data_IF_180503007092
#
_entry.id   IF_180503007092
#
_cell.length_a   1.000
_cell.length_b   1.000
_cell.length_c   1.000
_cell.angle_alpha   90.00
_cell.angle_beta   90.00
_cell.angle_gamma   90.00
#
_symmetry.space_group_name_H-M   'P 1'
#
loop_
_entity.id
_entity.type
_entity.pdbx_description
1 polymer ?
#
# COMPACT_ATOMS: atom_id res chain seq x y z
N UNK A 1 50.96 6.32 33.03
CA UNK A 1 49.53 5.35 33.17
C UNK A 1 48.94 5.40 31.69
N UNK A 2 48.56 3.94 31.50
CA UNK A 2 47.18 4.11 30.38
C UNK A 2 46.19 4.43 30.90
N UNK A 3 45.20 5.61 30.01
CA UNK A 3 44.00 5.53 30.56
C UNK A 3 43.15 4.21 28.94
N UNK A 4 42.85 3.23 29.97
CA UNK A 4 41.68 2.73 29.27
C UNK A 4 40.81 3.47 29.00
N UNK A 5 40.37 3.73 26.95
CA UNK A 5 39.32 4.37 26.90
C UNK A 5 38.12 3.11 27.07
N UNK A 6 37.32 2.98 27.92
CA UNK A 6 36.22 2.67 27.95
C UNK A 6 35.14 3.18 26.87
N UNK A 7 35.34 2.36 25.36
CA UNK A 7 34.14 2.62 24.45
C UNK A 7 32.73 2.24 24.79
N UNK A 8 32.41 3.08 25.21
CA UNK A 8 31.25 2.50 25.61
C UNK A 8 29.93 2.35 24.67
N UNK A 9 29.48 0.88 24.35
CA UNK A 9 29.14 0.66 23.12
C UNK A 9 27.49 0.66 22.87
N UNK A 10 27.32 2.13 22.14
CA UNK A 10 25.66 2.54 21.82
C UNK A 10 25.13 1.56 20.49
N UNK A 11 24.20 1.10 21.08
CA UNK A 11 23.19 -0.13 20.05
C UNK A 11 21.94 0.90 19.64
N UNK A 12 21.94 1.01 18.53
CA UNK A 12 20.08 1.78 17.95
C UNK A 12 19.48 0.65 17.02
N UNK A 13 18.61 0.43 17.87
CA UNK A 13 17.54 -0.53 17.87
C UNK A 13 16.31 0.40 16.71
N UNK A 14 16.17 -0.12 15.17
CA UNK A 14 15.25 0.50 14.40
C UNK A 14 14.13 -0.42 14.23
N UNK A 15 12.88 0.25 14.35
CA UNK A 15 11.68 -0.90 14.13
C UNK A 15 10.76 -0.10 13.06
N UNK A 16 10.40 -0.19 11.98
CA UNK A 16 9.35 0.12 11.23
C UNK A 16 7.97 -0.75 10.54
N UNK A 17 6.89 -0.26 11.01
CA UNK A 17 5.90 -0.66 11.18
C UNK A 17 5.03 0.26 10.03
N UNK A 18 3.88 -0.48 9.72
CA UNK A 18 2.74 0.59 9.14
C UNK A 18 2.02 1.09 10.38
N UNK A 19 0.46 1.58 10.08
CA UNK A 19 -0.32 1.81 10.98
C UNK A 19 -1.05 0.92 11.39
N UNK A 20 -1.52 -0.32 10.73
CA UNK A 20 -1.32 -1.52 11.18
C UNK A 20 -1.09 -2.50 11.81
N UNK A 21 0.18 -1.96 12.37
CA UNK A 21 1.03 -3.20 13.15
C UNK A 21 1.71 -3.72 11.75
N UNK A 22 1.39 -3.94 10.58
CA UNK A 22 2.37 -4.99 10.12
C UNK A 22 3.83 -4.24 9.64
N UNK A 23 4.84 -5.29 9.95
CA UNK A 23 6.15 -4.87 9.64
C UNK A 23 6.54 -4.80 8.42
N UNK A 24 7.25 -3.65 8.15
CA UNK A 24 7.90 -3.39 6.89
C UNK A 24 8.86 -4.27 6.67
N UNK A 25 9.17 -5.35 5.73
CA UNK A 25 9.82 -6.09 5.46
C UNK A 25 11.16 -5.74 4.50
N UNK A 26 12.20 -6.37 4.79
CA UNK A 26 12.91 -6.17 4.58
C UNK A 26 13.17 -4.56 3.12
N UNK A 27 12.84 -3.67 4.04
CA UNK A 27 13.22 -1.87 3.76
C UNK A 27 14.44 -1.53 3.68
N UNK A 28 15.20 -0.76 2.91
CA UNK A 28 16.38 -0.31 3.32
C UNK A 28 16.47 0.42 4.75
N UNK A 29 17.56 0.59 5.32
CA UNK A 29 17.14 1.74 5.73
C UNK A 29 18.79 2.26 5.60
N UNK A 30 18.99 3.76 5.90
CA UNK A 30 20.09 4.38 6.17
C UNK A 30 20.26 5.06 7.40
N UNK A 31 20.90 5.06 8.17
CA UNK A 31 21.60 6.11 9.53
C UNK A 31 22.36 7.29 8.73
N UNK A 32 21.89 8.50 9.34
CA UNK A 32 22.88 9.28 8.70
C UNK A 32 23.41 10.38 10.31
N UNK A 33 24.25 10.08 10.48
CA UNK A 33 25.03 10.87 11.51
C UNK A 33 25.53 12.45 11.45
N UNK A 34 25.78 12.97 12.55
CA UNK A 34 25.86 14.94 12.32
C UNK A 34 27.13 14.67 11.99
N UNK A 35 28.05 13.70 11.89
CA UNK A 35 29.82 13.30 11.62
C UNK A 35 29.64 13.33 9.91
N UNK A 36 28.56 13.17 9.55
CA UNK A 36 28.23 12.62 7.76
C UNK A 36 29.07 11.43 8.03
N UNK A 37 28.82 10.31 9.06
CA UNK A 37 29.07 8.82 8.95
C UNK A 37 27.81 8.26 8.46
N UNK A 38 27.72 7.30 7.12
CA UNK A 38 25.81 6.77 7.11
C UNK A 38 26.42 5.06 7.56
N UNK A 39 24.97 4.69 7.65
CA UNK A 39 25.68 3.11 8.39
C UNK A 39 24.06 2.36 7.33
N UNK A 40 24.58 1.67 6.47
CA UNK A 40 23.30 1.23 5.07
C UNK A 40 22.75 0.14 5.67
N UNK A 41 21.91 -0.60 5.88
CA UNK A 41 21.34 -1.85 6.08
C UNK A 41 19.97 -2.24 5.25
N UNK A 42 19.42 -3.25 5.52
CA UNK A 42 17.73 -4.10 4.91
C UNK A 42 17.65 -4.43 6.79
N UNK A 43 16.04 -3.63 7.17
CA UNK A 43 14.94 -4.67 8.04
C UNK A 43 14.99 -5.86 7.38
N UNK A 44 14.81 -7.00 9.04
CA UNK A 44 14.28 -8.06 8.58
C UNK A 44 12.77 -8.76 8.40
N UNK A 45 12.48 -9.51 8.43
CA UNK A 45 11.00 -9.64 8.38
C UNK A 45 10.18 -9.39 9.27
N UNK A 46 10.60 -8.60 10.32
CA UNK A 46 10.00 -8.11 11.27
C UNK A 46 9.70 -7.29 11.24
N UNK A 47 10.39 -6.31 10.30
CA UNK A 47 10.59 -4.89 10.67
C UNK A 47 11.54 -3.78 11.22
N UNK A 48 12.41 -5.28 11.44
CA UNK A 48 13.39 -4.88 12.59
C UNK A 48 14.85 -4.65 12.38
N UNK A 49 15.99 -4.00 12.69
CA UNK A 49 17.53 -3.90 12.43
C UNK A 49 18.20 -3.69 13.60
N UNK A 50 19.04 -4.03 14.07
CA UNK A 50 20.02 -3.59 15.46
C UNK A 50 21.38 -2.86 14.77
N UNK A 51 21.79 -2.18 15.18
CA UNK A 51 23.21 -1.41 14.92
C UNK A 51 23.72 -1.58 15.99
N UNK A 52 25.07 -2.04 16.11
CA UNK A 52 25.51 -1.53 16.96
C UNK A 52 27.48 -0.76 17.17
N UNK A 53 27.75 -0.72 17.89
CA UNK A 53 28.78 0.32 17.44
C UNK A 53 29.06 1.62 17.45
N UNK A 54 27.40 2.17 17.48
CA UNK A 54 27.07 3.12 17.13
C UNK A 54 28.05 4.76 18.11
N UNK A 55 27.92 5.66 16.78
CA UNK A 55 28.62 6.49 17.76
C UNK A 55 27.36 7.44 18.72
N UNK A 56 27.56 7.88 19.83
CA UNK A 56 26.84 8.68 20.56
C UNK A 56 26.18 10.13 20.16
N UNK A 57 26.23 10.33 18.66
CA UNK A 57 26.18 11.76 18.36
C UNK A 57 24.56 11.57 17.33
N UNK A 58 24.15 12.67 17.37
CA UNK A 58 22.57 13.23 16.92
C UNK A 58 22.65 12.46 15.44
N UNK A 59 21.58 11.76 14.92
CA UNK A 59 21.41 11.03 14.11
C UNK A 59 19.89 11.05 13.20
N UNK A 60 20.01 10.98 12.19
CA UNK A 60 18.19 10.94 11.67
C UNK A 60 18.47 9.57 10.97
N UNK A 61 16.72 8.85 10.55
CA UNK A 61 16.96 7.34 10.14
C UNK A 61 16.21 7.90 8.66
N UNK A 62 16.65 7.50 7.70
CA UNK A 62 15.66 7.27 6.02
C UNK A 62 15.11 5.62 6.20
N UNK A 63 14.06 5.40 6.00
CA UNK A 63 13.38 4.14 5.99
C UNK A 63 12.87 3.96 4.51
N UNK A 64 13.59 3.33 3.28
CA UNK A 64 12.16 2.75 2.14
C UNK A 64 11.46 1.81 2.59
N UNK A 65 10.88 1.73 1.06
CA UNK A 65 9.86 0.73 0.90
C UNK A 65 9.92 -0.98 0.92
N UNK A 66 8.69 -1.35 1.48
CA UNK A 66 8.73 -2.73 1.38
C UNK A 66 9.08 -3.40 0.55
N UNK A 67 9.71 -4.73 0.70
CA UNK A 67 10.16 -5.31 -0.79
C UNK A 67 9.32 -6.22 -0.93
N UNK A 68 7.74 -6.33 0.05
CA UNK A 68 6.86 -7.83 -0.68
C UNK A 68 6.00 -7.53 -1.62
N UNK A 69 5.70 -7.57 -2.52
CA UNK A 69 5.17 -7.72 -3.63
C UNK A 69 3.42 -7.19 -2.89
N UNK A 70 3.03 -6.11 -3.47
CA UNK A 70 1.62 -5.61 -3.06
C UNK A 70 0.45 -7.05 -4.02
N UNK A 71 -0.18 -7.30 -2.48
CA UNK A 71 -1.32 -8.15 -3.29
C UNK A 71 -2.60 -7.17 -2.90
N UNK A 72 -3.35 -7.04 -4.21
CA UNK A 72 -4.98 -6.38 -3.84
C UNK A 72 -5.79 -7.37 -3.04
N UNK A 73 -6.65 -6.73 -1.82
CA UNK A 73 -7.52 -7.26 -1.61
C UNK A 73 -8.61 -8.30 -2.00
N UNK A 74 -8.90 -9.08 -2.35
CA UNK A 74 -10.19 -9.56 -3.11
C UNK A 74 -11.52 -8.88 -3.22
N UNK A 75 -11.51 -8.73 -4.25
CA UNK A 75 -12.91 -7.91 -4.84
C UNK A 75 -13.93 -7.86 -4.31
N UNK A 76 -14.95 -7.38 -3.61
CA UNK A 76 -16.33 -7.66 -3.03
C UNK A 76 -17.04 -8.49 -3.82
N UNK A 77 -17.39 -9.28 -4.04
CA UNK A 77 -18.53 -10.25 -4.63
C UNK A 77 -19.68 -9.83 -3.95
N UNK A 78 -20.25 -8.25 -4.02
CA UNK A 78 -21.69 -8.03 -4.07
C UNK A 78 -22.58 -8.23 -5.57
N UNK A 79 -23.38 -9.68 -5.59
CA UNK A 79 -24.02 -9.69 -6.69
C UNK A 79 -25.33 -8.34 -6.80
N UNK A 80 -25.04 -7.26 -5.79
CA UNK A 80 -26.10 -6.42 -6.14
C UNK A 80 -26.58 -5.84 -7.12
N UNK A 81 -25.70 -6.13 -7.95
CA UNK A 81 -25.69 -5.38 -9.25
C UNK A 81 -26.54 -6.22 -10.53
N UNK A 82 -26.54 -7.78 -10.01
CA UNK A 82 -27.71 -8.41 -10.63
C UNK A 82 -29.07 -8.41 -10.47
N UNK A 83 -29.19 -7.76 -9.47
CA UNK A 83 -30.71 -7.53 -9.15
C UNK A 83 -30.95 -6.65 -9.29
N UNK A 84 -30.57 -5.57 -9.48
CA UNK A 84 -30.96 -4.38 -10.42
C UNK A 84 -31.25 -4.08 -11.75
N UNK A 85 -30.26 -5.65 -12.58
CA UNK A 85 -30.31 -5.85 -14.11
C UNK A 85 -31.60 -5.77 -14.38
N UNK A 86 -32.35 -6.32 -14.15
CA UNK A 86 -34.16 -6.90 -14.31
C UNK A 86 -35.27 -5.82 -14.51
N UNK A 87 -34.91 -4.84 -13.47
CA UNK A 87 -35.38 -3.92 -13.57
C UNK A 87 -35.01 -2.94 -14.55
N UNK A 88 -33.96 -2.35 -15.08
CA UNK A 88 -33.48 -1.87 -15.74
C UNK A 88 -33.90 -2.39 -17.27
N UNK A 89 -33.63 -3.72 -17.59
CA UNK A 89 -33.96 -4.19 -18.40
C UNK A 89 -35.19 -3.68 -18.46
N UNK A 90 -36.12 -4.29 -17.92
CA UNK A 90 -37.54 -3.66 -18.18
C UNK A 90 -38.08 -2.58 -18.14
N UNK A 91 -37.50 -1.22 -17.43
CA UNK A 91 -37.57 -0.09 -17.88
C UNK A 91 -37.25 0.21 -19.18
N UNK A 92 -35.94 -0.25 -19.78
CA UNK A 92 -35.67 0.00 -20.79
C UNK A 92 -36.47 -0.52 -22.62
N UNK A 93 -37.70 -1.46 -21.84
CA UNK A 93 -38.13 -2.38 -23.22
C UNK A 93 -39.17 -1.42 -22.59
N UNK A 94 -39.87 -1.24 -21.87
CA UNK A 94 -41.22 -0.68 -21.51
C UNK A 94 -40.85 0.50 -22.26
N UNK A 95 -40.40 2.11 -21.98
CA UNK A 95 -39.45 3.29 -22.33
C UNK A 95 -39.47 2.96 -24.37
N UNK A 96 -38.52 1.89 -24.66
CA UNK A 96 -38.67 1.52 -26.23
C UNK A 96 -40.49 1.21 -26.69
N UNK A 97 -40.74 0.52 -25.99
CA UNK A 97 -42.51 -0.14 -26.38
C UNK A 97 -43.16 1.50 -26.25
N UNK A 98 -43.46 2.25 -25.04
CA UNK A 98 -44.17 3.29 -25.36
C UNK A 98 -43.37 4.48 -26.22
N UNK A 99 -41.73 4.75 -26.68
CA UNK A 99 -41.70 5.10 -27.76
C UNK A 99 -41.97 4.76 -28.94
N UNK A 100 -42.42 3.54 -29.48
CA UNK A 100 -42.68 2.70 -30.43
C UNK A 100 -43.93 3.18 -30.38
N UNK A 101 -45.38 3.61 -29.54
CA UNK A 101 -46.68 3.41 -29.50
C UNK A 101 -47.05 5.47 -29.76
N UNK A 102 -45.62 5.90 -29.29
CA UNK A 102 -45.93 7.33 -29.89
C UNK A 102 -45.90 7.38 -30.99
N UNK A 103 -45.60 6.45 -31.98
CA UNK A 103 -45.50 6.60 -33.37
C UNK A 103 -43.96 6.65 -33.96
N UNK A 104 -42.91 6.54 -33.30
CA UNK A 104 -41.25 6.85 -33.53
C UNK A 104 -40.75 5.42 -33.59
N UNK A 105 -40.82 5.37 -34.96
CA UNK A 105 -40.37 3.84 -35.62
C UNK A 105 -38.88 3.80 -35.82
N UNK A 106 -37.98 5.05 -35.39
CA UNK A 106 -36.62 4.95 -35.55
C UNK A 106 -36.09 4.16 -34.35
N UNK A 107 -36.84 4.31 -33.18
CA UNK A 107 -36.65 2.78 -31.94
C UNK A 107 -36.62 1.12 -32.36
N UNK A 108 -37.10 0.73 -33.95
CA UNK A 108 -37.80 -0.57 -33.85
C UNK A 108 -36.12 -1.11 -34.76
N UNK A 109 -35.32 -0.26 -35.13
CA UNK A 109 -34.02 -0.40 -36.28
C UNK A 109 -32.47 -1.04 -35.81
N UNK A 110 -32.57 -0.12 -34.38
CA UNK A 110 -31.52 -0.43 -33.34
C UNK A 110 -30.94 -1.74 -32.59
N UNK A 111 -31.20 -2.92 -33.31
CA UNK A 111 -31.32 -4.40 -32.91
C UNK A 111 -30.51 -5.38 -33.79
N UNK A 112 -29.87 -4.81 -34.85
CA UNK A 112 -29.26 -5.70 -35.86
C UNK A 112 -27.39 -5.14 -36.09
N UNK A 113 -26.82 -4.34 -34.91
CA UNK A 113 -25.77 -4.44 -35.13
C UNK A 113 -24.96 -5.23 -33.45
#
# INVERSE_FOLDING_TARGET
>A
MPIGTTTISHAIDLNYQYDDLEPVQGAPYRIVFSDNTVREGKLDKQGFAREESTPNLPYYVEFGEDERPWKAPPLETSDEYKKAQPEAKRQIEMERQARIAAGDTRAAEDVQQ
#
